data_IF_534749857941
#
_entry.id   IF_534749857941
#
_cell.length_a   1.000
_cell.length_b   1.000
_cell.length_c   1.000
_cell.angle_alpha   90.00
_cell.angle_beta   90.00
_cell.angle_gamma   90.00
#
_symmetry.space_group_name_H-M   'P 1'
#
loop_
_entity.id
_entity.type
_entity.pdbx_description
1 polymer ?
#
# COMPACT_ATOMS: atom_id res chain seq x y z
N UNK A 1 19.14 4.03 11.80
CA UNK A 1 19.62 2.94 10.95
C UNK A 1 18.73 3.55 9.87
N UNK A 2 19.46 4.45 9.19
CA UNK A 2 18.82 5.57 7.92
C UNK A 2 18.60 3.83 6.89
N UNK A 3 17.34 3.49 6.15
CA UNK A 3 17.14 2.98 5.28
C UNK A 3 16.98 3.86 4.11
N UNK A 4 18.32 4.04 3.33
CA UNK A 4 18.15 5.23 1.64
C UNK A 4 17.83 3.82 0.94
N UNK A 5 16.36 3.60 1.46
CA UNK A 5 16.11 2.45 0.03
C UNK A 5 14.81 3.72 -0.73
N UNK A 6 15.07 3.67 -1.99
CA UNK A 6 14.55 4.59 -2.85
C UNK A 6 13.24 3.62 -2.51
N UNK A 7 12.23 3.95 -2.49
CA UNK A 7 11.03 3.18 -2.49
C UNK A 7 11.07 3.71 -4.30
N UNK A 8 11.09 2.39 -5.10
CA UNK A 8 10.78 3.01 -6.11
C UNK A 8 10.26 1.16 -6.96
N UNK A 9 9.69 1.36 -8.12
CA UNK A 9 8.66 0.48 -8.45
C UNK A 9 9.85 -1.30 -8.34
N UNK A 10 11.06 -1.21 -8.26
CA UNK A 10 12.02 -2.41 -8.06
C UNK A 10 11.36 -2.69 -6.65
N UNK A 11 11.64 -2.34 -5.44
CA UNK A 11 11.33 -2.42 -4.34
C UNK A 11 10.22 -2.53 -3.80
N UNK A 12 8.52 -2.16 -4.57
CA UNK A 12 7.54 -2.50 -4.76
C UNK A 12 7.11 -3.88 -4.80
N UNK A 13 7.90 -4.40 -6.15
CA UNK A 13 7.73 -5.64 -7.03
C UNK A 13 8.58 -6.85 -5.65
N UNK A 14 9.73 -5.99 -5.63
CA UNK A 14 10.35 -7.52 -4.28
C UNK A 14 9.60 -7.84 -3.03
N UNK A 15 9.12 -6.74 -2.26
CA UNK A 15 8.13 -6.84 -1.47
C UNK A 15 6.61 -7.18 -2.22
N UNK A 16 6.29 -6.78 -3.24
CA UNK A 16 5.24 -7.78 -3.42
C UNK A 16 5.42 -9.06 -3.68
N UNK A 17 6.18 -9.59 -4.17
CA UNK A 17 6.55 -11.03 -4.62
C UNK A 17 6.53 -11.54 -3.19
N UNK A 18 7.76 -10.97 -2.47
CA UNK A 18 7.94 -11.57 -0.74
C UNK A 18 6.30 -12.12 -0.43
N UNK A 19 5.18 -11.07 -0.14
CA UNK A 19 4.35 -10.66 0.95
C UNK A 19 2.83 -11.49 0.01
N UNK A 20 2.79 -10.80 -1.47
CA UNK A 20 1.57 -11.36 -2.41
C UNK A 20 1.50 -12.69 -2.75
N UNK A 21 3.02 -13.07 -3.02
CA UNK A 21 3.25 -14.55 -3.27
C UNK A 21 2.78 -15.75 -2.48
N UNK A 22 2.12 -15.06 -1.38
CA UNK A 22 2.21 -16.28 -0.05
C UNK A 22 0.55 -16.24 0.25
N UNK A 23 -0.10 -14.96 -0.50
CA UNK A 23 -1.83 -14.71 -0.55
C UNK A 23 -2.94 -14.56 -1.35
N UNK A 24 -3.65 -14.64 -2.26
CA UNK A 24 -4.89 -14.43 -2.89
C UNK A 24 -4.90 -12.58 -2.57
N UNK A 25 -5.26 -11.74 -3.59
CA UNK A 25 -5.77 -10.31 -3.71
C UNK A 25 -6.57 -10.32 -2.83
N UNK A 26 -7.95 -10.80 -2.45
CA UNK A 26 -8.79 -11.04 -1.78
C UNK A 26 -8.95 -11.26 -0.09
N UNK A 27 -8.00 -12.03 -0.04
CA UNK A 27 -7.56 -12.18 1.79
C UNK A 27 -6.28 -11.66 2.44
N UNK A 28 -6.01 -10.49 1.87
CA UNK A 28 -4.26 -10.01 2.35
C UNK A 28 -5.06 -9.17 3.46
N UNK A 29 -4.30 -9.54 5.07
CA UNK A 29 -5.51 -8.80 5.95
C UNK A 29 -4.66 -7.10 5.65
N UNK A 30 -5.71 -6.33 6.77
CA UNK A 30 -5.24 -5.02 6.80
C UNK A 30 -4.08 -4.51 7.59
N UNK A 31 -3.46 -3.71 7.46
CA UNK A 31 -2.29 -3.53 8.62
C UNK A 31 -3.21 -2.76 9.69
N UNK A 32 -2.49 -2.76 10.61
CA UNK A 32 -3.05 -2.23 12.17
C UNK A 32 -3.01 -0.93 12.16
N UNK A 33 -2.11 0.09 11.45
CA UNK A 33 -2.08 1.27 11.49
C UNK A 33 -3.21 1.80 10.47
N UNK A 34 -4.09 1.35 9.93
CA UNK A 34 -5.62 1.27 9.30
C UNK A 34 -6.60 1.02 10.07
N UNK A 35 -6.54 0.59 11.56
CA UNK A 35 -7.34 0.63 12.70
C UNK A 35 -9.04 0.33 11.88
N UNK A 36 -9.45 -0.61 11.32
CA UNK A 36 -10.71 -1.32 10.56
C UNK A 36 -11.35 -0.09 9.89
N UNK A 37 -10.78 0.96 9.55
CA UNK A 37 -11.77 1.55 9.22
C UNK A 37 -12.01 1.80 7.34
N UNK A 38 -13.19 1.34 7.33
CA UNK A 38 -13.06 0.66 5.53
C UNK A 38 -12.40 1.45 4.77
N UNK A 39 -11.94 0.89 3.74
CA UNK A 39 -10.54 1.19 3.20
C UNK A 39 -11.77 2.23 2.02
N UNK A 40 -12.00 3.36 2.09
CA UNK A 40 -12.82 4.14 1.23
C UNK A 40 -12.59 4.01 -0.05
N UNK A 41 -13.73 3.08 -0.54
CA UNK A 41 -13.37 2.47 -2.44
C UNK A 41 -13.62 3.70 -2.65
N UNK A 42 -14.27 5.05 -2.51
CA UNK A 42 -14.44 5.80 -3.94
C UNK A 42 -15.05 5.09 -4.88
N UNK A 43 -14.55 4.91 -6.03
CA UNK A 43 -15.09 4.22 -6.75
C UNK A 43 -14.08 3.03 -7.90
N UNK A 44 -13.45 2.63 -6.60
CA UNK A 44 -11.89 1.59 -7.16
C UNK A 44 -12.90 0.35 -7.29
N UNK A 45 -12.75 -0.28 -8.63
CA UNK A 45 -12.73 -1.16 -9.34
C UNK A 45 -11.94 -2.83 -7.99
N UNK A 46 -12.59 -3.88 -7.74
CA UNK A 46 -12.24 -4.38 -6.91
C UNK A 46 -10.48 -5.09 -7.19
N UNK A 47 -10.40 -5.08 -8.53
CA UNK A 47 -8.67 -5.22 -8.87
C UNK A 47 -8.15 -4.09 -8.26
N UNK A 48 -8.60 -2.54 -7.81
CA UNK A 48 -7.63 -1.66 -7.32
C UNK A 48 -8.38 -1.72 -5.84
N UNK A 49 -9.12 -1.88 -5.45
CA UNK A 49 -8.92 -2.12 -3.71
C UNK A 49 -7.81 -3.58 -3.42
N UNK A 50 -8.15 -4.37 -4.22
CA UNK A 50 -6.81 -5.45 -3.99
C UNK A 50 -5.70 -4.97 -3.90
N UNK A 51 -4.87 -4.27 -5.08
CA UNK A 51 -4.11 -3.08 -4.95
C UNK A 51 -3.71 -2.40 -4.20
N UNK A 52 -4.84 -1.36 -3.67
CA UNK A 52 -4.61 -0.82 -1.86
C UNK A 52 -4.08 -1.46 -1.04
N UNK A 53 -4.56 -2.72 -1.47
CA UNK A 53 -3.99 -3.62 0.46
C UNK A 53 -2.77 -3.76 0.05
N UNK A 54 -2.51 -4.09 -1.22
CA UNK A 54 -1.30 -4.82 -1.46
C UNK A 54 -0.34 -3.29 -1.17
N UNK A 55 -0.37 -2.31 -1.59
CA UNK A 55 0.00 -1.06 -1.38
C UNK A 55 0.33 -0.63 0.45
N UNK A 56 -0.86 -0.89 0.69
CA UNK A 56 -0.63 -0.55 2.48
C UNK A 56 0.17 -1.73 3.04
N UNK A 57 0.29 -2.94 2.59
CA UNK A 57 1.00 -4.52 3.09
C UNK A 57 2.34 -3.57 3.23
N UNK A 58 2.81 -3.26 1.88
CA UNK A 58 4.11 -3.10 1.91
C UNK A 58 4.76 -1.65 2.23
N UNK A 59 3.99 -0.87 2.52
CA UNK A 59 4.48 0.09 3.26
C UNK A 59 4.33 -0.12 5.01
N UNK A 60 3.59 -1.12 5.16
CA UNK A 60 4.05 -1.64 6.24
C UNK A 60 4.95 -1.94 7.10
N UNK A 61 5.38 -2.68 6.10
CA UNK A 61 6.57 -3.30 5.69
C UNK A 61 8.24 -2.72 5.56
N UNK A 62 8.27 -1.90 5.44
CA UNK A 62 8.73 -0.69 5.01
C UNK A 62 8.83 0.34 6.12
N UNK A 63 7.39 0.74 6.99
CA UNK A 63 7.92 2.12 7.50
C UNK A 63 7.05 0.86 8.90
N UNK A 64 8.12 -0.08 9.59
CA UNK A 64 7.62 -0.74 10.97
C UNK A 64 7.40 0.11 12.01
N UNK A 65 7.64 1.83 12.24
CA UNK A 65 7.42 2.67 12.79
C UNK A 65 5.88 3.53 12.61
N UNK A 66 5.21 3.17 11.78
CA UNK A 66 4.48 3.94 11.58
C UNK A 66 3.20 3.05 12.47
N UNK A 67 2.54 3.11 13.22
CA UNK A 67 1.57 2.25 14.34
C UNK A 67 0.28 2.84 14.19
N UNK A 68 0.34 3.84 13.55
CA UNK A 68 -1.51 4.87 13.45
C UNK A 68 -1.29 5.55 12.26
N UNK A 69 -1.90 5.45 11.08
CA UNK A 69 -2.30 6.41 9.86
C UNK A 69 -3.43 6.00 9.30
N UNK A 70 -4.54 5.98 9.64
CA UNK A 70 -6.16 6.27 9.15
C UNK A 70 -6.18 6.79 7.93
N UNK A 71 -5.88 8.03 7.57
CA UNK A 71 -5.96 8.62 6.32
C UNK A 71 -4.93 7.70 5.09
N UNK A 72 -4.01 7.16 5.58
CA UNK A 72 -2.67 6.57 4.49
C UNK A 72 -3.70 5.93 3.11
N UNK A 73 -4.98 4.85 3.10
CA UNK A 73 -5.66 4.32 2.51
C UNK A 73 -6.77 5.16 2.25
N UNK A 74 -6.79 6.18 2.23
CA UNK A 74 -7.42 7.08 1.50
C UNK A 74 -7.06 8.25 0.04
N UNK A 75 -5.36 8.09 1.16
CA UNK A 75 -4.86 8.90 0.19
C UNK A 75 -4.34 7.87 -0.97
N UNK A 76 -3.96 6.52 -0.74
CA UNK A 76 -3.68 5.20 -1.83
C UNK A 76 -4.78 5.38 -2.83
N UNK A 77 -5.42 5.34 -2.41
CA UNK A 77 -7.32 4.65 -2.83
C UNK A 77 -7.68 5.91 -3.99
N UNK A 78 -7.14 7.03 -3.41
CA UNK A 78 -6.98 8.15 -4.06
C UNK A 78 -5.99 8.47 -5.71
N UNK A 79 -4.66 8.45 -4.95
CA UNK A 79 -3.76 8.37 -5.75
C UNK A 79 -4.03 7.14 -7.24
N UNK A 80 -4.30 5.77 -6.77
CA UNK A 80 -4.35 4.64 -7.83
C UNK A 80 -5.39 4.84 -8.65
N UNK A 81 -6.52 6.18 -8.04
CA UNK A 81 -7.86 6.30 -8.95
C UNK A 81 -7.24 7.34 -10.44
N UNK A 82 -6.40 7.94 -10.02
CA UNK A 82 -5.26 8.63 -10.91
C UNK A 82 -4.43 8.15 -11.71
N UNK A 83 -3.46 7.19 -11.47
CA UNK A 83 -2.56 6.35 -11.28
C UNK A 83 -2.79 4.86 -11.76
N UNK A 84 -2.72 3.64 -12.63
CA UNK A 84 -2.74 3.10 -13.23
C UNK A 84 -1.74 2.14 -12.52
N UNK A 85 -0.43 2.45 -12.44
CA UNK A 85 0.86 1.88 -11.55
C UNK A 85 0.73 1.43 -10.81
N UNK A 86 0.77 1.04 -10.57
CA UNK A 86 0.64 0.12 -8.49
C UNK A 86 1.84 0.36 -7.99
N UNK A 87 3.31 0.43 -8.70
CA UNK A 87 4.46 1.21 -8.01
C UNK A 87 4.57 2.24 -7.85
N UNK A 88 4.30 3.52 -8.56
CA UNK A 88 4.20 4.40 -8.61
C UNK A 88 3.12 4.85 -7.76
N UNK A 89 2.15 4.25 -7.12
CA UNK A 89 0.78 4.31 -6.32
C UNK A 89 1.39 4.16 -4.92
N UNK A 90 2.75 3.32 -4.70
CA UNK A 90 3.20 3.22 -3.80
C UNK A 90 4.69 4.03 -3.39
N UNK A 91 4.93 4.70 -4.63
CA UNK A 91 6.40 5.48 -4.30
C UNK A 91 5.98 7.21 -3.66
N UNK A 92 4.46 7.55 -4.33
CA UNK A 92 4.20 8.69 -4.00
C UNK A 92 3.70 8.71 -2.47
N UNK A 93 2.92 7.66 -1.68
CA UNK A 93 2.39 7.86 -0.35
C UNK A 93 4.24 7.96 0.62
N UNK A 94 4.67 6.41 -0.24
CA UNK A 94 6.29 6.62 0.72
C UNK A 94 6.72 7.96 0.89
N UNK A 95 6.95 8.96 -0.03
CA UNK A 95 7.60 10.14 -0.32
C UNK A 95 6.99 10.84 0.42
N UNK A 96 5.89 11.07 0.67
CA UNK A 96 4.85 11.97 1.58
C UNK A 96 4.81 11.46 3.32
N UNK A 97 5.29 10.29 3.92
CA UNK A 97 5.62 9.43 4.73
C UNK A 97 7.11 10.09 5.18
#
# INVERSE_FOLDING_TARGET
>A
PCRTVTPDASVYSDIVGKIVGKHSDSSLPLPEFVDNTQVPSYCLNPRGEGAVRKILLCIANQFPDVSFCPALPAVVALLLHYSTDEAQCFENPCRIL
#
